data_IF_161368590215
#
_entry.id   IF_161368590215
#
_cell.length_a   1.000
_cell.length_b   1.000
_cell.length_c   1.000
_cell.angle_alpha   90.00
_cell.angle_beta   90.00
_cell.angle_gamma   90.00
#
_symmetry.space_group_name_H-M   'P 1'
#
loop_
_entity.id
_entity.type
_entity.pdbx_description
1 polymer ?
#
# COMPACT_ATOMS: atom_id res chain seq x y z
N UNK A 1 11.09 -9.36 -3.07
CA UNK A 1 11.48 -9.40 -4.53
C UNK A 1 12.62 -8.10 -3.83
N UNK A 2 12.36 -6.92 -3.43
CA UNK A 2 12.83 -6.03 -2.96
C UNK A 2 13.93 -6.60 -2.02
N UNK A 3 13.66 -7.30 -1.11
CA UNK A 3 14.70 -7.79 0.26
C UNK A 3 15.90 -8.55 -0.35
N UNK A 4 15.31 -9.72 -1.49
CA UNK A 4 16.29 -10.29 -2.43
C UNK A 4 17.15 -9.62 -2.86
N UNK A 5 16.74 -8.54 -3.59
CA UNK A 5 17.53 -7.29 -4.50
C UNK A 5 18.75 -6.76 -3.99
N UNK A 6 17.87 -5.74 -2.80
CA UNK A 6 19.15 -5.32 -1.83
C UNK A 6 20.30 -5.99 -1.52
N UNK A 7 19.90 -7.43 -1.09
CA UNK A 7 20.47 -7.86 -0.04
C UNK A 7 21.96 -8.88 -1.25
N UNK A 8 21.42 -8.96 -2.86
CA UNK A 8 22.39 -8.91 -3.94
C UNK A 8 23.34 -8.13 -4.00
N UNK A 9 22.52 -6.49 -4.14
CA UNK A 9 23.57 -5.57 -4.34
C UNK A 9 24.47 -5.21 -3.22
N UNK A 10 24.17 -5.55 -1.97
CA UNK A 10 24.76 -5.40 -0.47
C UNK A 10 26.33 -6.32 -1.21
N UNK A 11 25.74 -7.42 -1.00
CA UNK A 11 27.51 -8.46 -1.42
C UNK A 11 27.90 -8.45 -2.34
N UNK A 12 26.94 -7.82 -3.67
CA UNK A 12 28.13 -7.13 -4.54
C UNK A 12 28.97 -6.25 -4.18
N UNK A 13 28.54 -5.17 -3.53
CA UNK A 13 29.44 -3.73 -2.91
C UNK A 13 30.31 -4.66 -1.96
N UNK A 14 30.49 -5.57 -1.03
CA UNK A 14 31.22 -5.93 -0.25
C UNK A 14 32.29 -6.57 -0.86
N UNK A 15 31.93 -7.97 -1.69
CA UNK A 15 32.87 -8.19 -2.98
C UNK A 15 33.64 -7.61 -3.50
N UNK A 16 33.37 -6.33 -3.81
CA UNK A 16 33.91 -5.32 -4.22
C UNK A 16 35.41 -4.74 -3.48
N UNK A 17 34.69 -4.75 -2.15
CA UNK A 17 35.70 -3.78 -1.38
C UNK A 17 36.31 -4.77 -1.06
N UNK A 18 36.56 -6.55 -0.80
CA UNK A 18 36.83 -7.24 -0.77
C UNK A 18 38.13 -7.22 -1.65
N UNK A 19 37.79 -7.18 -3.47
CA UNK A 19 38.54 -7.55 -4.37
C UNK A 19 39.67 -5.81 -4.14
N UNK A 20 38.93 -4.72 -3.97
CA UNK A 20 39.77 -3.87 -4.04
C UNK A 20 40.99 -4.05 -2.63
N UNK A 21 40.60 -4.48 -1.77
CA UNK A 21 41.81 -5.06 -0.84
C UNK A 21 43.06 -5.67 -0.69
N UNK A 22 42.51 -7.06 -1.57
CA UNK A 22 43.15 -7.69 -2.25
C UNK A 22 44.28 -7.47 -3.50
N UNK A 23 43.88 -7.18 -4.56
CA UNK A 23 44.62 -6.16 -5.10
C UNK A 23 45.98 -5.41 -4.90
N UNK A 24 46.70 -5.65 -5.97
CA UNK A 24 48.51 -4.71 -5.66
C UNK A 24 48.45 -3.80 -6.47
N UNK A 25 49.29 -2.90 -6.49
CA UNK A 25 49.38 -2.02 -7.20
C UNK A 25 50.77 -2.41 -8.24
N UNK A 26 50.43 -2.03 -9.31
CA UNK A 26 51.91 -2.38 -10.25
C UNK A 26 53.16 -2.09 -10.31
N UNK A 27 54.49 -2.77 -10.26
CA UNK A 27 55.73 -2.17 -10.56
C UNK A 27 55.52 -1.34 -11.37
N UNK A 28 57.40 -0.85 -11.77
CA UNK A 28 57.07 0.27 -12.51
C UNK A 28 57.55 0.07 -13.76
N UNK A 29 57.91 -1.18 -14.04
CA UNK A 29 57.95 -2.11 -15.66
C UNK A 29 56.08 -2.26 -16.02
N UNK A 30 55.06 -2.66 -15.45
CA UNK A 30 54.25 -2.57 -15.81
C UNK A 30 53.50 -1.28 -15.50
N UNK A 31 53.66 -0.66 -15.00
CA UNK A 31 53.10 0.45 -15.00
C UNK A 31 53.58 1.57 -16.39
N UNK A 32 54.64 1.64 -16.52
CA UNK A 32 55.29 1.85 -18.24
C UNK A 32 54.67 1.83 -19.13
N UNK A 33 54.75 0.28 -18.96
CA UNK A 33 53.95 -0.72 -20.20
C UNK A 33 52.18 0.16 -20.38
N UNK A 34 51.65 -0.06 -19.33
CA UNK A 34 50.05 0.50 -19.12
C UNK A 34 50.00 2.32 -19.46
N UNK A 35 51.13 2.84 -19.37
CA UNK A 35 51.31 4.63 -19.44
C UNK A 35 51.71 4.26 -21.00
N UNK A 36 52.34 3.44 -21.64
CA UNK A 36 52.66 3.53 -23.08
C UNK A 36 51.70 3.13 -23.80
N UNK A 37 50.65 2.19 -23.52
CA UNK A 37 49.54 1.40 -24.20
C UNK A 37 48.75 2.91 -24.15
N UNK A 38 48.39 3.97 -23.01
CA UNK A 38 47.41 4.82 -22.78
C UNK A 38 47.59 6.44 -22.89
N UNK A 39 49.00 6.68 -23.62
CA UNK A 39 49.93 7.75 -23.77
C UNK A 39 49.32 8.94 -24.54
N UNK A 40 48.48 7.98 -25.70
CA UNK A 40 47.30 9.24 -26.41
C UNK A 40 45.99 9.29 -25.78
N UNK A 41 45.63 8.91 -24.42
CA UNK A 41 44.71 9.20 -24.01
C UNK A 41 44.42 10.21 -22.69
N UNK A 42 45.33 10.78 -22.36
CA UNK A 42 45.34 12.32 -21.52
C UNK A 42 44.93 11.38 -20.18
N UNK A 43 45.55 10.69 -18.98
CA UNK A 43 45.88 10.12 -17.72
C UNK A 43 44.49 10.77 -17.58
N UNK A 44 43.29 10.23 -16.76
CA UNK A 44 42.09 11.17 -16.09
C UNK A 44 42.43 10.70 -14.60
N UNK A 45 43.34 11.78 -13.64
CA UNK A 45 43.47 11.37 -12.37
C UNK A 45 42.54 10.39 -10.90
N UNK A 46 41.71 10.01 -11.89
CA UNK A 46 40.76 9.49 -11.18
C UNK A 46 40.49 7.79 -11.68
N UNK A 47 41.24 7.26 -12.09
CA UNK A 47 41.30 5.76 -12.50
C UNK A 47 42.76 5.56 -12.07
N UNK A 48 42.78 4.00 -11.73
CA UNK A 48 43.90 3.51 -10.94
C UNK A 48 43.44 1.97 -11.51
N UNK A 49 44.80 1.41 -12.06
CA UNK A 49 45.03 0.09 -12.61
C UNK A 49 45.88 -0.56 -11.67
N UNK A 50 45.28 -1.56 -10.97
CA UNK A 50 46.14 -2.85 -9.76
C UNK A 50 45.95 -3.95 -10.61
N UNK A 51 46.36 -4.85 -10.54
CA UNK A 51 46.86 -6.58 -10.36
C UNK A 51 45.80 -7.50 -9.19
N UNK A 52 45.92 -8.43 -9.87
CA UNK A 52 45.25 -8.94 -8.81
C UNK A 52 45.36 -10.99 -9.11
N UNK A 53 45.81 -11.79 -7.80
CA UNK A 53 45.76 -13.10 -8.64
C UNK A 53 44.82 -13.49 -8.27
N UNK A 54 43.72 -13.46 -7.52
CA UNK A 54 42.39 -13.98 -7.16
C UNK A 54 41.41 -13.59 -8.56
N UNK A 55 41.21 -13.33 -9.86
CA UNK A 55 40.77 -13.30 -10.83
C UNK A 55 40.90 -13.51 -11.91
N UNK A 56 40.23 -14.35 -12.96
CA UNK A 56 40.86 -14.59 -13.92
C UNK A 56 40.15 -14.00 -15.24
N UNK A 57 39.51 -13.15 -15.14
CA UNK A 57 38.99 -11.90 -16.24
C UNK A 57 39.33 -10.34 -15.91
N UNK A 58 39.85 -9.35 -16.37
CA UNK A 58 39.87 -8.29 -16.21
C UNK A 58 38.55 -7.85 -15.89
N UNK A 59 38.48 -6.64 -14.71
CA UNK A 59 37.21 -5.93 -14.09
C UNK A 59 37.70 -4.25 -13.43
N UNK A 60 36.25 -4.00 -14.37
CA UNK A 60 36.15 -2.52 -14.07
C UNK A 60 35.25 -2.36 -13.38
N UNK A 61 35.58 -1.61 -12.29
CA UNK A 61 34.51 -1.11 -10.87
C UNK A 61 34.48 0.27 -10.36
N UNK A 62 33.22 1.05 -9.60
CA UNK A 62 33.75 2.22 -9.16
C UNK A 62 33.55 1.75 -7.65
N UNK A 63 34.66 2.09 -6.87
CA UNK A 63 34.46 2.46 -4.89
C UNK A 63 35.22 3.63 -4.73
N UNK A 64 34.63 4.86 -4.95
CA UNK A 64 35.26 5.87 -4.58
C UNK A 64 36.10 6.63 -5.54
N UNK A 65 36.90 6.01 -6.63
CA UNK A 65 37.84 6.05 -7.89
C UNK A 65 37.15 5.12 -8.28
N UNK A 66 37.25 5.18 -10.26
CA UNK A 66 37.55 3.51 -10.64
C UNK A 66 38.59 2.96 -10.53
N UNK A 67 38.44 1.48 -10.72
CA UNK A 67 39.66 0.69 -10.58
C UNK A 67 38.96 -0.12 -11.47
N UNK A 68 40.65 -0.64 -12.15
CA UNK A 68 40.88 -1.49 -13.06
C UNK A 68 41.52 -2.48 -12.61
N UNK A 69 41.17 -3.57 -12.48
CA UNK A 69 41.82 -4.57 -11.63
C UNK A 69 41.92 -5.90 -13.05
N UNK A 70 43.27 -6.10 -13.10
CA UNK A 70 43.34 -7.26 -14.12
C UNK A 70 44.67 -8.14 -13.87
N UNK A 71 44.50 -9.85 -14.40
CA UNK A 71 44.99 -10.98 -13.75
C UNK A 71 46.24 -10.78 -13.91
N UNK A 72 46.92 -10.84 -12.83
CA UNK A 72 48.65 -11.03 -12.75
C UNK A 72 49.09 -11.91 -13.59
N UNK A 73 48.31 -12.67 -14.84
CA UNK A 73 48.89 -13.68 -15.56
C UNK A 73 48.98 -13.23 -16.78
N UNK A 74 48.30 -11.35 -17.12
CA UNK A 74 48.61 -10.76 -18.66
C UNK A 74 49.63 -10.29 -18.27
N UNK A 75 50.29 -10.27 -17.36
CA UNK A 75 52.11 -9.18 -17.34
C UNK A 75 53.22 -9.89 -17.40
N UNK A 76 52.95 -11.12 -17.29
CA UNK A 76 54.06 -12.44 -17.58
C UNK A 76 54.13 -12.33 -19.11
N UNK A 77 53.82 -11.80 -20.20
CA UNK A 77 54.03 -12.18 -21.68
C UNK A 77 54.59 -10.62 -22.10
N UNK A 78 56.23 -11.13 -22.84
CA UNK A 78 56.61 -9.78 -23.11
C UNK A 78 55.73 -8.61 -23.90
N UNK A 79 55.50 -9.12 -24.89
CA UNK A 79 54.75 -8.01 -25.85
C UNK A 79 53.10 -8.90 -26.37
N UNK A 80 51.88 -8.57 -25.77
CA UNK A 80 51.18 -9.19 -26.08
C UNK A 80 50.02 -7.91 -26.77
N UNK A 81 49.69 -8.41 -27.51
CA UNK A 81 48.31 -6.96 -28.84
C UNK A 81 47.35 -7.17 -27.67
N UNK A 82 47.08 -8.48 -27.19
CA UNK A 82 45.62 -9.15 -26.10
C UNK A 82 45.49 -7.98 -25.49
N UNK A 83 46.96 -7.93 -24.80
CA UNK A 83 47.15 -6.88 -23.14
C UNK A 83 46.63 -5.56 -23.43
N UNK A 84 47.07 -4.55 -24.64
CA UNK A 84 46.57 -3.60 -25.31
C UNK A 84 45.09 -3.43 -25.77
N UNK A 85 44.28 -4.64 -26.27
CA UNK A 85 42.95 -4.73 -25.82
C UNK A 85 42.38 -4.76 -25.05
N UNK A 86 42.60 -5.46 -23.99
CA UNK A 86 42.18 -5.54 -22.55
C UNK A 86 42.36 -4.27 -22.06
N UNK A 87 42.90 -3.40 -22.25
CA UNK A 87 43.52 -2.18 -20.81
C UNK A 87 42.51 -1.18 -21.99
N UNK A 88 42.49 -0.82 -23.52
CA UNK A 88 41.81 0.32 -23.96
C UNK A 88 40.15 -0.28 -23.61
N UNK A 89 40.00 -1.34 -23.62
CA UNK A 89 38.08 -1.62 -23.23
C UNK A 89 38.34 -1.68 -21.94
N UNK A 90 38.35 -1.55 -21.14
CA UNK A 90 38.10 -1.75 -19.38
C UNK A 90 38.44 -0.29 -19.20
N UNK A 91 39.52 0.61 -19.86
CA UNK A 91 39.79 2.63 -19.69
C UNK A 91 38.35 2.51 -20.30
N UNK A 92 38.00 2.40 -21.40
CA UNK A 92 36.77 2.51 -21.89
C UNK A 92 35.35 2.59 -21.26
N UNK A 93 35.13 1.50 -20.13
CA UNK A 93 34.15 1.45 -18.82
C UNK A 93 34.19 2.60 -18.39
N UNK A 94 35.75 2.59 -17.64
CA UNK A 94 36.17 3.83 -16.52
C UNK A 94 36.28 5.34 -17.04
N UNK A 95 35.94 5.31 -18.21
CA UNK A 95 36.58 6.63 -18.73
C UNK A 95 34.12 6.98 -18.84
N UNK A 96 34.14 6.45 -19.50
CA UNK A 96 32.27 6.49 -20.03
C UNK A 96 31.60 6.16 -18.54
N UNK A 97 31.67 5.91 -17.26
CA UNK A 97 31.57 5.73 -16.13
C UNK A 97 30.33 4.58 -16.10
N UNK A 98 30.32 3.84 -16.71
CA UNK A 98 29.90 2.47 -16.88
C UNK A 98 29.29 2.14 -15.72
N UNK A 99 29.79 2.16 -14.91
CA UNK A 99 30.29 1.03 -13.58
C UNK A 99 28.76 1.83 -12.50
N UNK A 100 28.81 3.63 -12.86
CA UNK A 100 28.31 3.97 -11.94
C UNK A 100 26.50 4.32 -12.35
N UNK A 101 26.42 4.18 -14.30
CA UNK A 101 24.73 3.33 -14.48
C UNK A 101 24.62 2.02 -14.04
N UNK A 102 25.87 0.97 -13.82
CA UNK A 102 25.14 -0.14 -13.57
C UNK A 102 24.50 0.16 -11.95
N UNK A 103 25.31 1.05 -11.24
CA UNK A 103 24.84 1.40 -9.38
C UNK A 103 23.54 1.42 -9.25
N UNK A 104 23.18 2.67 -10.55
CA UNK A 104 21.85 3.82 -10.66
C UNK A 104 20.60 2.83 -10.89
N UNK A 105 21.13 1.77 -12.23
CA UNK A 105 19.74 1.50 -12.52
C UNK A 105 19.46 -0.16 -11.75
N UNK A 106 20.63 -0.38 -10.84
CA UNK A 106 20.56 -1.57 -9.87
C UNK A 106 19.04 -0.92 -8.98
N UNK A 107 19.79 0.22 -8.23
CA UNK A 107 18.92 0.79 -7.25
C UNK A 107 17.51 0.94 -7.81
N UNK A 108 17.60 1.20 -9.00
CA UNK A 108 16.05 1.89 -9.83
C UNK A 108 15.64 0.01 -9.96
N UNK A 109 16.01 -0.49 -10.49
CA UNK A 109 15.82 -2.65 -10.22
C UNK A 109 14.95 -3.03 -8.69
N UNK A 110 15.82 -2.10 -7.64
CA UNK A 110 15.50 -2.47 -6.16
C UNK A 110 13.99 -1.92 -6.12
N UNK A 111 14.02 -0.49 -5.96
CA UNK A 111 12.70 0.18 -5.63
C UNK A 111 11.54 -0.18 -6.60
N UNK A 112 11.69 -0.37 -7.81
CA UNK A 112 11.02 -0.51 -8.90
C UNK A 112 10.86 -2.09 -9.38
N UNK A 113 11.06 -2.98 -8.52
CA UNK A 113 11.55 -4.17 -8.63
C UNK A 113 10.27 -4.86 -9.69
N UNK A 114 8.78 -4.45 -9.28
CA UNK A 114 7.32 -5.25 -10.34
C UNK A 114 7.38 -4.60 -11.38
N UNK A 115 7.73 -3.65 -11.94
CA UNK A 115 8.10 -3.13 -13.05
C UNK A 115 9.28 -3.63 -14.06
N UNK A 116 8.75 -4.45 -15.00
CA UNK A 116 9.43 -5.25 -15.99
C UNK A 116 10.35 -4.18 -17.44
N UNK A 117 9.65 -3.01 -17.46
CA UNK A 117 10.35 -2.13 -18.35
C UNK A 117 11.82 -1.47 -17.49
N UNK A 118 12.02 -1.67 -16.30
CA UNK A 118 13.00 -1.36 -15.58
C UNK A 118 14.00 -2.54 -16.07
N UNK A 119 13.85 -3.47 -15.73
CA UNK A 119 14.92 -4.60 -16.06
C UNK A 119 15.24 -4.81 -17.69
N UNK A 120 14.56 -4.34 -18.51
CA UNK A 120 14.72 -4.35 -19.95
C UNK A 120 15.49 -3.33 -20.04
N UNK A 121 15.45 -1.66 -19.71
CA UNK A 121 15.98 -1.01 -19.78
C UNK A 121 17.72 -1.34 -19.11
N UNK A 122 17.19 -1.92 -18.36
CA UNK A 122 19.34 -2.40 -17.74
C UNK A 122 20.13 -3.23 -18.69
N UNK A 123 19.17 -4.41 -18.95
CA UNK A 123 19.72 -5.38 -20.30
C UNK A 123 20.13 -4.60 -20.79
N UNK A 124 19.69 -3.11 -21.42
CA UNK A 124 19.89 -3.02 -22.54
C UNK A 124 21.25 -1.74 -22.47
N UNK A 125 21.15 -1.04 -20.99
CA UNK A 125 22.42 -0.48 -20.95
C UNK A 125 23.24 -1.25 -20.77
N UNK A 126 23.95 -2.08 -20.38
CA UNK A 126 24.46 -3.00 -20.11
C UNK A 126 25.24 -3.73 -21.64
N UNK A 127 24.19 -3.91 -22.29
CA UNK A 127 24.82 -4.24 -23.68
C UNK A 127 25.10 -3.19 -24.74
N UNK A 128 24.78 -1.69 -24.34
CA UNK A 128 25.29 -0.40 -25.31
C UNK A 128 27.11 0.08 -24.33
N UNK A 129 26.50 -0.35 -22.94
CA UNK A 129 27.76 -0.20 -22.47
C UNK A 129 29.06 -1.08 -23.18
N UNK A 130 28.73 -1.81 -23.56
CA UNK A 130 29.80 -3.33 -24.24
C UNK A 130 29.95 -2.75 -25.66
N UNK A 131 29.03 -2.30 -26.06
CA UNK A 131 28.92 -1.43 -27.68
C UNK A 131 30.17 -0.78 -27.61
N UNK A 132 29.90 0.14 -26.93
CA UNK A 132 30.76 1.69 -26.88
C UNK A 132 32.30 1.36 -26.60
N UNK A 133 32.54 0.26 -25.35
CA UNK A 133 33.77 -0.58 -25.27
C UNK A 133 34.34 -0.79 -26.39
N UNK A 134 34.00 -1.50 -26.96
CA UNK A 134 34.57 -2.18 -28.44
C UNK A 134 34.43 -1.04 -29.02
N UNK A 135 34.16 -0.31 -29.28
CA UNK A 135 34.31 1.04 -30.54
C UNK A 135 35.34 2.01 -29.78
N UNK A 136 35.56 2.04 -28.70
CA UNK A 136 36.83 2.75 -27.68
C UNK A 136 38.13 1.90 -28.44
N UNK A 137 37.84 1.20 -28.79
CA UNK A 137 39.35 -0.02 -29.22
C UNK A 137 39.24 -0.02 -30.56
N UNK A 138 38.14 0.01 -30.98
CA UNK A 138 38.28 -0.34 -32.77
C UNK A 138 38.49 1.56 -33.16
N UNK A 139 38.54 2.71 -32.76
CA UNK A 139 39.06 3.74 -32.79
C UNK A 139 40.57 3.60 -32.72
N UNK A 140 40.91 2.77 -31.47
CA UNK A 140 42.39 3.63 -31.65
C UNK A 140 43.83 2.20 -31.53
N UNK A 141 42.95 1.49 -32.25
CA UNK A 141 43.86 0.07 -33.39
C UNK A 141 43.53 0.81 -34.78
N UNK A 142 44.27 -0.87 -35.56
CA UNK A 142 44.70 -0.78 -36.56
C UNK A 142 43.37 -1.41 -37.66
N UNK A 143 42.86 -1.29 -38.99
CA UNK A 143 42.14 -2.42 -38.99
C UNK A 143 42.24 -3.62 -39.62
N UNK A 144 43.44 -3.95 -39.62
CA UNK A 144 44.34 -4.88 -39.59
C UNK A 144 44.01 -5.65 -38.58
N UNK A 145 43.88 -4.99 -37.22
CA UNK A 145 43.69 -5.91 -35.35
C UNK A 145 42.65 -5.78 -35.24
N UNK A 146 41.76 -5.75 -36.06
CA UNK A 146 39.76 -5.90 -35.86
C UNK A 146 39.51 -7.29 -35.27
N UNK A 147 40.40 -8.07 -36.29
CA UNK A 147 40.27 -9.85 -36.34
C UNK A 147 41.00 -10.08 -35.07
N UNK A 148 42.05 -9.90 -34.76
CA UNK A 148 42.91 -10.24 -33.63
C UNK A 148 42.59 -9.72 -32.52
N UNK A 149 41.55 -8.47 -32.75
CA UNK A 149 40.70 -8.24 -31.50
C UNK A 149 39.72 -9.09 -30.89
N UNK A 150 38.78 -9.27 -32.17
CA UNK A 150 37.37 -10.30 -32.34
C UNK A 150 37.96 -11.54 -31.56
N UNK A 151 39.07 -12.29 -32.14
CA UNK A 151 39.54 -13.54 -31.10
C UNK A 151 39.51 -13.38 -30.31
N UNK A 152 40.93 -12.77 -29.68
CA UNK A 152 40.59 -12.34 -28.17
C UNK A 152 39.94 -11.84 -26.90
N UNK A 153 38.38 -11.56 -27.92
CA UNK A 153 37.01 -11.55 -27.04
C UNK A 153 36.58 -12.83 -26.98
N UNK A 154 36.89 -13.35 -28.19
CA UNK A 154 36.15 -14.60 -28.35
C UNK A 154 36.64 -15.97 -27.22
N UNK A 155 38.27 -15.77 -27.44
CA UNK A 155 38.75 -16.54 -26.73
C UNK A 155 38.81 -16.44 -24.80
N UNK A 156 38.06 -15.14 -24.65
CA UNK A 156 38.14 -14.81 -23.21
C UNK A 156 36.82 -15.05 -22.87
N UNK A 157 35.74 -15.06 -23.69
CA UNK A 157 34.26 -15.34 -23.12
C UNK A 157 34.23 -17.08 -23.63
N UNK A 158 34.55 -17.68 -24.36
CA UNK A 158 34.91 -19.13 -24.16
C UNK A 158 35.54 -19.94 -23.63
N UNK A 159 36.99 -20.02 -23.36
CA UNK A 159 37.49 -20.63 -22.61
C UNK A 159 38.29 -19.90 -21.28
N UNK A 160 37.45 -19.18 -20.25
CA UNK A 160 37.51 -18.60 -19.26
C UNK A 160 35.97 -19.03 -18.32
N UNK A 161 36.27 -19.53 -17.39
CA UNK A 161 34.89 -19.73 -16.84
C UNK A 161 34.59 -18.41 -16.30
N UNK A 162 33.53 -18.43 -16.76
CA UNK A 162 32.51 -16.97 -15.95
C UNK A 162 32.31 -16.43 -14.78
N UNK A 163 33.52 -16.12 -14.11
CA UNK A 163 33.70 -15.80 -12.31
C UNK A 163 33.28 -14.61 -11.91
N UNK A 164 32.76 -13.77 -12.87
CA UNK A 164 32.32 -12.49 -12.48
C UNK A 164 30.41 -12.18 -11.97
N UNK A 165 29.92 -12.75 -11.03
CA UNK A 165 28.59 -12.62 -10.82
C UNK A 165 28.54 -11.54 -10.61
N UNK A 166 29.56 -10.66 -10.19
CA UNK A 166 28.86 -9.06 -9.56
C UNK A 166 28.31 -8.28 -10.55
N UNK A 167 26.90 -7.23 -10.04
CA UNK A 167 26.49 -6.72 -10.61
C UNK A 167 26.53 -5.52 -10.81
N UNK A 168 27.60 -5.41 -10.25
CA UNK A 168 28.09 -3.67 -9.98
C UNK A 168 29.57 -3.65 -10.52
N UNK A 169 30.10 -4.45 -11.23
CA UNK A 169 31.00 -4.28 -12.41
C UNK A 169 30.92 -5.02 -13.95
N UNK A 170 31.74 -4.39 -14.82
CA UNK A 170 31.62 -4.92 -16.01
C UNK A 170 33.20 -5.42 -16.01
N UNK A 171 33.62 -6.84 -17.15
CA UNK A 171 34.62 -7.65 -17.21
C UNK A 171 34.52 -7.60 -19.05
N UNK A 172 35.82 -8.25 -19.45
CA UNK A 172 36.39 -8.63 -20.92
C UNK A 172 35.85 -9.79 -21.63
N UNK A 173 35.40 -10.82 -20.27
CA UNK A 173 34.65 -11.62 -20.98
C UNK A 173 33.48 -12.06 -21.08
N UNK A 174 32.46 -10.65 -20.31
CA UNK A 174 31.25 -10.56 -20.72
C UNK A 174 29.76 -11.98 -20.54
N UNK A 175 29.02 -11.45 -21.14
CA UNK A 175 28.01 -12.35 -21.05
C UNK A 175 27.79 -12.77 -22.42
N UNK A 176 28.29 -14.53 -22.38
CA UNK A 176 27.91 -15.30 -23.44
C UNK A 176 26.78 -14.84 -24.70
N UNK A 177 25.40 -14.16 -24.22
CA UNK A 177 24.45 -14.03 -25.12
C UNK A 177 24.65 -12.80 -25.76
N UNK A 178 25.60 -11.90 -25.13
CA UNK A 178 26.25 -10.69 -26.07
C UNK A 178 27.31 -11.01 -27.11
N UNK A 179 28.33 -11.98 -27.22
CA UNK A 179 29.14 -12.21 -28.31
C UNK A 179 28.94 -12.26 -29.46
N UNK A 180 27.93 -12.68 -30.05
CA UNK A 180 27.33 -12.66 -31.05
C UNK A 180 26.98 -11.21 -31.76
N UNK A 181 26.32 -10.22 -30.57
CA UNK A 181 26.25 -9.19 -31.61
C UNK A 181 27.31 -8.67 -31.26
N UNK A 182 28.52 -8.27 -30.67
CA UNK A 182 29.53 -7.71 -30.46
C UNK A 182 30.58 -7.64 -31.57
N UNK A 183 30.50 -9.70 -32.22
CA UNK A 183 31.37 -9.93 -33.18
C UNK A 183 30.43 -8.93 -34.52
N UNK A 184 29.09 -8.71 -34.74
CA UNK A 184 28.81 -8.45 -35.51
C UNK A 184 28.81 -6.59 -35.63
N UNK A 185 28.95 -6.13 -34.96
CA UNK A 185 29.30 -4.54 -34.40
C UNK A 185 30.46 -4.37 -34.92
N UNK A 186 31.71 -5.00 -34.52
CA UNK A 186 33.59 -5.17 -34.62
C UNK A 186 33.14 -5.56 -36.11
N UNK A 187 32.68 -6.21 -36.46
CA UNK A 187 33.08 -6.21 -38.21
C UNK A 187 32.10 -5.40 -39.12
N UNK A 188 31.32 -4.92 -38.81
CA UNK A 188 30.42 -3.80 -39.37
C UNK A 188 30.80 -2.21 -39.06
N UNK A 189 32.34 -2.07 -37.96
CA UNK A 189 32.74 -0.69 -37.78
C UNK A 189 31.77 0.03 -37.41
N UNK A 190 30.62 -0.05 -37.12
CA UNK A 190 29.64 0.78 -36.46
C UNK A 190 30.01 1.44 -35.61
N UNK A 191 30.60 2.71 -36.40
CA UNK A 191 30.52 3.94 -35.59
C UNK A 191 29.53 4.59 -34.59
N UNK A 192 28.45 4.65 -34.65
CA UNK A 192 27.15 5.36 -34.46
C UNK A 192 26.81 5.14 -32.73
N UNK A 193 27.26 6.39 -32.00
CA UNK A 193 26.61 6.47 -30.62
C UNK A 193 25.68 5.93 -30.08
N UNK A 194 25.38 5.59 -28.80
CA UNK A 194 24.06 5.39 -28.62
C UNK A 194 23.97 6.24 -27.03
N UNK A 195 22.30 6.85 -27.81
CA UNK A 195 22.16 7.86 -26.77
C UNK A 195 21.71 7.17 -25.40
N UNK A 196 21.92 7.74 -24.22
CA UNK A 196 21.30 7.05 -22.81
C UNK A 196 20.67 7.91 -22.04
N UNK A 197 20.21 8.80 -23.01
CA UNK A 197 19.25 9.84 -22.32
C UNK A 197 17.45 9.09 -22.37
N UNK A 198 17.59 8.53 -23.19
CA UNK A 198 15.89 8.10 -23.85
C UNK A 198 15.73 7.07 -22.64
N UNK A 199 16.53 5.75 -22.22
CA UNK A 199 16.56 4.95 -20.93
C UNK A 199 16.36 5.60 -19.33
N UNK A 200 17.56 6.56 -19.55
CA UNK A 200 17.31 7.58 -18.15
C UNK A 200 15.95 8.53 -18.23
N UNK A 201 15.38 8.52 -19.29
CA UNK A 201 13.74 9.19 -18.92
C UNK A 201 13.20 8.12 -18.92
N UNK A 202 13.15 7.08 -19.39
CA UNK A 202 11.89 5.75 -18.99
C UNK A 202 11.93 5.86 -17.58
N UNK A 203 13.59 5.55 -16.84
CA UNK A 203 13.35 5.46 -15.57
C UNK A 203 12.58 6.62 -14.77
N UNK A 204 13.06 7.85 -15.33
CA UNK A 204 12.55 9.33 -14.82
C UNK A 204 11.13 8.95 -14.70
N UNK A 205 10.56 8.68 -15.88
CA UNK A 205 9.35 8.85 -15.70
C UNK A 205 8.44 8.00 -15.24
N UNK A 206 8.37 6.61 -15.68
CA UNK A 206 7.93 5.52 -14.45
C UNK A 206 8.04 5.81 -13.15
N UNK A 207 9.40 6.71 -12.19
CA UNK A 207 9.36 6.76 -10.94
C UNK A 207 8.32 7.56 -10.67
N UNK A 208 8.35 9.17 -11.29
CA UNK A 208 7.34 10.13 -11.50
C UNK A 208 6.12 9.52 -11.39
N UNK A 209 5.70 9.05 -12.23
CA UNK A 209 4.25 8.01 -11.73
C UNK A 209 4.07 7.50 -10.58
N UNK A 210 4.71 6.54 -10.29
CA UNK A 210 4.42 6.08 -8.97
C UNK A 210 4.16 7.41 -8.11
N UNK A 211 5.05 7.95 -7.86
CA UNK A 211 4.88 9.11 -7.10
C UNK A 211 3.49 9.68 -7.02
N UNK A 212 2.91 10.02 -8.17
CA UNK A 212 1.44 10.55 -8.32
C UNK A 212 0.56 9.47 -8.01
N UNK A 213 0.35 8.64 -8.75
CA UNK A 213 -0.31 7.32 -7.84
C UNK A 213 -0.06 7.21 -6.17
N UNK A 214 1.23 7.18 -6.15
CA UNK A 214 0.64 6.82 -4.20
C UNK A 214 -0.31 8.17 -3.39
N UNK A 215 0.32 9.35 -4.01
CA UNK A 215 -0.94 10.54 -3.43
C UNK A 215 -2.36 10.33 -3.88
N UNK A 216 -2.86 9.89 -4.75
CA UNK A 216 -4.47 9.52 -5.29
C UNK A 216 -4.83 9.33 -3.66
N UNK A 217 -3.90 7.80 -3.36
CA UNK A 217 -4.48 6.36 -2.82
C UNK A 217 -4.58 7.27 -1.42
N UNK A 218 -3.70 8.10 -0.92
CA UNK A 218 -3.79 8.51 0.74
C UNK A 218 -4.95 9.60 0.46
N UNK A 219 -5.01 10.85 -0.51
CA UNK A 219 -6.30 11.59 -0.61
C UNK A 219 -7.86 10.44 -0.08
N UNK A 220 -7.99 9.67 -0.50
CA UNK A 220 -8.92 8.39 -0.34
C UNK A 220 -9.25 8.31 0.94
N UNK A 221 -8.18 7.62 1.36
CA UNK A 221 -7.91 7.28 2.89
C UNK A 221 -8.40 8.13 3.84
N UNK A 222 -8.25 9.89 3.67
CA UNK A 222 -8.59 10.85 4.32
C UNK A 222 -10.31 10.49 4.69
N UNK A 223 -11.16 11.30 3.36
CA UNK A 223 -12.12 10.71 3.19
C UNK A 223 -13.13 9.64 4.21
N UNK A 224 -12.18 8.64 3.89
CA UNK A 224 -12.60 7.36 4.47
C UNK A 224 -12.75 7.50 6.81
N UNK A 225 -11.79 8.03 6.76
CA UNK A 225 -11.56 8.05 8.02
C UNK A 225 -12.44 9.39 9.07
N UNK A 226 -12.51 10.59 8.27
CA UNK A 226 -13.69 11.35 9.04
C UNK A 226 -14.70 12.12 8.14
N UNK A 227 -15.51 12.66 9.05
CA UNK A 227 -17.05 13.08 8.54
C UNK A 227 -16.75 14.83 8.42
N UNK A 228 -16.27 15.36 7.17
CA UNK A 228 -15.83 16.70 7.18
C UNK A 228 -16.91 17.66 6.80
N UNK A 229 -17.99 17.23 6.51
CA UNK A 229 -18.95 18.11 5.97
C UNK A 229 -19.47 19.40 6.99
N UNK A 230 -19.84 20.40 6.84
CA UNK A 230 -20.35 21.07 8.08
C UNK A 230 -21.49 21.29 7.98
N UNK A 231 -22.17 21.15 9.55
CA UNK A 231 -23.55 20.73 9.67
C UNK A 231 -24.34 22.36 9.70
N UNK A 232 -25.10 21.88 8.81
CA UNK A 232 -25.72 23.42 8.38
C UNK A 232 -26.69 23.86 9.74
N UNK A 233 -27.72 22.94 10.22
CA UNK A 233 -28.28 22.69 11.43
C UNK A 233 -27.51 23.57 12.69
N UNK A 234 -28.44 24.53 13.39
CA UNK A 234 -27.37 25.21 14.79
C UNK A 234 -27.46 24.18 15.89
N UNK A 235 -26.30 24.02 16.04
CA UNK A 235 -25.77 23.14 17.52
C UNK A 235 -24.73 23.63 18.74
N UNK A 236 -25.42 22.99 19.87
CA UNK A 236 -24.51 23.11 20.78
C UNK A 236 -24.01 22.37 21.42
N UNK A 237 -22.29 22.77 22.17
CA UNK A 237 -21.55 21.74 22.51
C UNK A 237 -21.92 21.64 24.36
N UNK A 238 -21.83 20.04 24.10
CA UNK A 238 -22.33 19.60 25.82
C UNK A 238 -21.18 19.43 26.43
N UNK A 239 -20.85 19.88 27.44
CA UNK A 239 -19.55 18.74 28.37
C UNK A 239 -20.34 17.86 29.24
N UNK A 240 -19.97 16.61 28.64
CA UNK A 240 -20.25 15.43 29.19
C UNK A 240 -19.27 14.55 29.92
N UNK A 241 -18.04 15.12 29.74
CA UNK A 241 -16.99 14.38 30.74
C UNK A 241 -17.19 13.53 32.02
N UNK A 242 -17.93 14.44 32.61
CA UNK A 242 -18.10 13.90 33.93
C UNK A 242 -18.70 11.94 33.81
N UNK A 243 -19.98 11.86 32.40
CA UNK A 243 -20.69 11.08 32.51
C UNK A 243 -19.78 9.61 31.53
N UNK A 244 -18.92 10.29 30.99
CA UNK A 244 -18.16 9.69 30.17
C UNK A 244 -17.07 9.07 31.05
N UNK A 245 -16.32 9.19 32.26
CA UNK A 245 -15.10 8.98 32.59
C UNK A 245 -13.98 8.96 32.67
N UNK A 246 -13.65 7.59 33.04
CA UNK A 246 -12.47 6.85 32.08
C UNK A 246 -12.28 6.23 30.76
N UNK A 247 -13.98 6.89 30.31
CA UNK A 247 -13.94 6.07 28.23
C UNK A 247 -13.88 7.26 27.68
N UNK A 248 -13.16 7.29 26.53
CA UNK A 248 -13.00 7.82 25.62
C UNK A 248 -14.36 7.97 24.36
N UNK A 249 -14.74 9.02 23.99
CA UNK A 249 -15.89 8.94 23.46
C UNK A 249 -16.60 9.97 22.89
N UNK A 250 -18.18 10.20 22.38
CA UNK A 250 -18.76 11.02 21.92
C UNK A 250 -19.88 10.94 22.02
N UNK A 251 -21.09 12.00 21.80
CA UNK A 251 -22.43 11.81 22.37
C UNK A 251 -22.63 12.92 21.30
N UNK A 252 -24.01 12.20 20.76
CA UNK A 252 -24.57 13.42 19.41
C UNK A 252 -26.33 13.15 19.74
N UNK A 253 -27.00 13.92 19.94
CA UNK A 253 -28.17 13.97 20.28
C UNK A 253 -29.07 15.52 18.84
N UNK A 254 -29.94 14.84 18.57
CA UNK A 254 -30.60 15.80 17.61
C UNK A 254 -32.12 15.93 17.95
N UNK A 255 -32.59 17.21 18.55
CA UNK A 255 -34.21 17.44 18.67
C UNK A 255 -35.01 17.61 17.24
N UNK A 256 -36.12 16.96 17.13
CA UNK A 256 -36.91 17.34 15.64
C UNK A 256 -37.68 18.86 15.91
N UNK A 257 -38.25 19.05 17.24
CA UNK A 257 -39.02 20.28 17.64
C UNK A 257 -37.75 21.52 17.16
N UNK A 258 -36.69 21.30 17.60
CA UNK A 258 -36.01 22.44 17.77
C UNK A 258 -35.29 22.64 16.62
N UNK A 259 -35.04 21.70 15.76
CA UNK A 259 -34.03 21.16 14.70
C UNK A 259 -32.63 21.98 15.26
N UNK A 260 -32.38 20.94 16.22
CA UNK A 260 -31.17 21.49 16.73
C UNK A 260 -29.88 20.39 17.33
N UNK A 261 -28.87 19.99 16.95
CA UNK A 261 -27.88 19.06 17.42
C UNK A 261 -27.55 19.61 18.83
N UNK A 262 -26.94 18.58 19.58
CA UNK A 262 -26.45 19.04 21.05
C UNK A 262 -25.00 17.56 20.73
N UNK A 263 -23.63 18.12 21.21
CA UNK A 263 -22.76 17.64 20.66
C UNK A 263 -21.91 17.71 21.86
N UNK A 264 -21.14 16.32 22.30
CA UNK A 264 -20.34 15.63 22.93
C UNK A 264 -19.39 15.37 22.42
N UNK A 265 -17.71 16.37 22.37
CA UNK A 265 -16.49 15.93 21.78
C UNK A 265 -16.72 15.97 20.51
N UNK A 266 -16.98 16.82 19.56
CA UNK A 266 -16.99 17.17 18.26
C UNK A 266 -16.15 16.55 17.21
N UNK A 267 -15.14 16.47 17.87
CA UNK A 267 -13.92 16.17 16.64
C UNK A 267 -13.81 14.85 16.65
N UNK A 268 -14.13 14.18 17.91
CA UNK A 268 -14.68 12.60 18.01
C UNK A 268 -15.58 12.22 17.02
N UNK A 269 -16.50 12.72 17.57
CA UNK A 269 -18.23 12.66 16.63
C UNK A 269 -18.09 12.60 15.50
N UNK A 270 -16.68 12.64 14.67
CA UNK A 270 -16.76 13.07 13.32
C UNK A 270 -15.79 11.99 12.72
N UNK A 271 -15.15 11.02 13.79
CA UNK A 271 -14.28 10.05 13.54
C UNK A 271 -15.11 9.12 13.17
N UNK A 272 -15.17 8.21 11.98
CA UNK A 272 -15.73 6.86 11.58
C UNK A 272 -15.18 5.80 12.23
N UNK A 273 -15.56 4.91 12.60
CA UNK A 273 -15.55 3.37 13.15
C UNK A 273 -16.15 2.49 12.06
N UNK A 274 -16.16 1.19 12.52
CA UNK A 274 -17.29 0.03 12.66
C UNK A 274 -18.22 0.26 12.71
N UNK A 275 -19.63 0.13 11.99
CA UNK A 275 -20.94 0.26 12.79
C UNK A 275 -20.97 -0.93 13.53
N UNK A 276 -20.80 -2.05 13.60
CA UNK A 276 -20.49 -3.18 14.02
C UNK A 276 -22.26 -3.94 13.97
N UNK A 277 -22.88 -4.01 14.94
CA UNK A 277 -24.66 -4.58 15.21
C UNK A 277 -25.34 -3.23 15.07
N UNK A 278 -25.30 -2.13 14.94
CA UNK A 278 -25.81 -0.99 15.02
C UNK A 278 -26.30 -0.69 13.35
N UNK A 279 -25.55 -1.75 12.12
CA UNK A 279 -25.68 -1.93 11.26
C UNK A 279 -27.13 -2.49 10.81
N UNK A 280 -27.77 -3.29 11.49
CA UNK A 280 -28.67 -4.69 11.72
C UNK A 280 -29.86 -3.53 11.43
N UNK A 281 -29.91 -2.01 11.82
CA UNK A 281 -31.18 -1.21 11.49
C UNK A 281 -30.98 -1.54 10.05
N UNK A 282 -30.01 -1.05 9.27
CA UNK A 282 -30.20 -1.15 7.46
C UNK A 282 -30.63 -2.50 7.08
N UNK A 283 -29.81 -3.20 7.77
CA UNK A 283 -30.06 -4.57 7.18
C UNK A 283 -31.66 -5.02 6.75
N UNK A 284 -32.03 -4.71 8.28
CA UNK A 284 -33.80 -4.76 8.84
C UNK A 284 -34.44 -4.05 7.74
N UNK A 285 -34.32 -2.70 7.53
CA UNK A 285 -35.10 -1.94 6.59
C UNK A 285 -34.55 -2.22 4.97
N UNK A 286 -33.68 -2.82 4.61
CA UNK A 286 -33.69 -3.47 3.16
C UNK A 286 -33.81 -4.98 3.53
N UNK A 287 -33.99 -5.86 4.23
CA UNK A 287 -34.85 -7.20 4.17
C UNK A 287 -36.36 -6.66 4.11
N UNK A 288 -37.04 -5.97 4.70
CA UNK A 288 -38.61 -5.06 4.87
C UNK A 288 -38.68 -4.58 3.18
N UNK A 289 -37.84 -3.85 2.90
CA UNK A 289 -37.68 -3.17 1.74
C UNK A 289 -37.39 -4.33 0.21
N UNK A 290 -37.07 -5.05 0.89
CA UNK A 290 -36.75 -6.36 -0.22
C UNK A 290 -37.74 -7.56 -0.40
N UNK A 291 -38.42 -7.41 0.84
CA UNK A 291 -39.65 -8.53 1.25
C UNK A 291 -38.93 -9.44 1.19
N UNK A 292 -37.71 -10.17 1.93
CA UNK A 292 -36.70 -11.07 2.45
C UNK A 292 -37.59 -11.15 3.72
N UNK A 293 -37.44 -10.23 4.81
CA UNK A 293 -38.64 -10.31 5.47
C UNK A 293 -40.27 -9.21 5.70
N UNK A 294 -40.92 -9.41 6.63
CA UNK A 294 -42.75 -8.62 6.10
C UNK A 294 -42.90 -8.42 7.55
N UNK A 295 -44.22 -7.86 7.88
CA UNK A 295 -44.88 -7.75 9.08
C UNK A 295 -45.50 -9.10 9.31
N UNK A 296 -46.02 -9.92 8.28
CA UNK A 296 -46.42 -10.92 8.60
C UNK A 296 -45.57 -12.35 8.79
N UNK A 297 -44.69 -12.20 7.66
CA UNK A 297 -43.35 -13.43 7.98
C UNK A 297 -42.05 -12.39 8.09
N UNK A 298 -41.72 -12.00 9.09
CA UNK A 298 -40.32 -12.37 9.60
C UNK A 298 -39.00 -13.50 10.28
N UNK A 299 -39.82 -14.50 10.41
CA UNK A 299 -39.23 -15.59 10.95
C UNK A 299 -38.13 -16.72 9.97
N UNK A 300 -37.07 -16.28 10.58
CA UNK A 300 -36.42 -17.70 10.12
C UNK A 300 -35.96 -19.14 11.26
N UNK A 301 -36.07 -20.35 10.73
CA UNK A 301 -35.52 -20.94 11.30
C UNK A 301 -34.34 -21.39 11.90
N UNK A 302 -33.54 -22.07 13.31
CA UNK A 302 -32.18 -21.92 13.08
C UNK A 302 -31.59 -23.00 12.73
N UNK A 303 -30.73 -23.41 12.52
CA UNK A 303 -29.82 -24.33 11.31
C UNK A 303 -29.11 -24.96 12.35
N UNK A 304 -29.32 -25.47 13.56
CA UNK A 304 -28.78 -26.25 14.61
C UNK A 304 -27.44 -26.19 15.00
N UNK A 305 -26.19 -24.78 14.69
CA UNK A 305 -25.23 -24.63 14.68
C UNK A 305 -25.56 -23.90 16.18
N UNK A 306 -25.06 -24.65 16.94
CA UNK A 306 -24.02 -24.63 18.29
C UNK A 306 -23.72 -22.47 18.38
N UNK A 307 -24.40 -21.77 18.71
CA UNK A 307 -23.40 -20.56 19.50
C UNK A 307 -23.52 -20.16 20.69
N UNK A 308 -21.95 -19.57 21.03
CA UNK A 308 -22.10 -19.27 22.81
C UNK A 308 -23.14 -18.20 22.96
N UNK A 309 -24.10 -17.76 22.48
CA UNK A 309 -25.68 -17.28 23.26
C UNK A 309 -26.48 -17.94 22.86
N UNK A 310 -27.21 -18.52 24.31
CA UNK A 310 -28.50 -19.57 24.42
C UNK A 310 -29.53 -18.58 23.47
N UNK A 311 -29.49 -17.47 23.41
CA UNK A 311 -30.63 -16.57 22.43
C UNK A 311 -30.65 -16.73 21.28
N UNK A 312 -29.36 -16.96 20.94
CA UNK A 312 -29.14 -17.42 19.19
C UNK A 312 -29.68 -19.22 18.56
N UNK A 313 -29.75 -19.61 19.90
CA UNK A 313 -29.84 -21.18 19.40
C UNK A 313 -32.04 -21.52 19.32
N UNK A 314 -32.03 -20.70 19.05
CA UNK A 314 -33.54 -20.80 18.99
C UNK A 314 -33.88 -20.18 17.30
N UNK A 315 -35.06 -20.62 16.72
CA UNK A 315 -35.71 -19.79 16.13
C UNK A 315 -36.17 -18.20 16.01
N UNK A 316 -36.01 -17.30 15.37
CA UNK A 316 -36.00 -16.08 15.66
C UNK A 316 -36.89 -14.97 14.58
N UNK A 317 -37.84 -14.38 15.08
CA UNK A 317 -38.17 -13.05 14.06
C UNK A 317 -37.21 -11.70 14.60
N UNK A 318 -37.89 -10.62 13.48
CA UNK A 318 -37.24 -9.59 13.60
C UNK A 318 -37.14 -9.14 15.20
N UNK A 319 -37.45 -9.05 15.53
CA UNK A 319 -37.49 -8.88 17.43
C UNK A 319 -36.93 -9.30 17.88
N UNK A 320 -36.78 -10.43 18.45
CA UNK A 320 -36.02 -11.30 18.45
C UNK A 320 -34.90 -11.37 18.64
N UNK A 321 -34.53 -11.39 17.18
CA UNK A 321 -33.05 -11.15 16.36
C UNK A 321 -32.71 -9.77 16.76
N UNK A 322 -33.41 -9.04 16.81
CA UNK A 322 -32.47 -7.37 17.12
C UNK A 322 -32.58 -7.07 18.40
N UNK A 323 -33.82 -7.53 19.45
CA UNK A 323 -33.08 -7.84 20.74
C UNK A 323 -31.85 -8.57 21.44
N UNK A 324 -31.98 -9.68 20.51
CA UNK A 324 -30.78 -10.53 21.24
C UNK A 324 -29.63 -10.49 20.46
N UNK A 325 -29.53 -9.41 19.03
CA UNK A 325 -28.49 -8.52 18.18
C UNK A 325 -27.85 -10.09 17.70
N UNK A 326 -28.89 -11.19 17.16
CA UNK A 326 -28.33 -11.97 16.05
C UNK A 326 -27.90 -12.36 14.94
N UNK A 327 -26.04 -12.26 15.20
CA UNK A 327 -25.55 -12.30 14.00
C UNK A 327 -26.36 -12.78 12.50
N UNK A 328 -26.97 -14.31 12.77
CA UNK A 328 -26.90 -15.49 11.66
C UNK A 328 -28.67 -14.83 11.17
N UNK A 329 -29.09 -14.21 11.72
CA UNK A 329 -30.80 -13.50 11.04
C UNK A 329 -30.20 -12.48 10.29
N UNK A 330 -29.20 -11.65 10.55
CA UNK A 330 -28.74 -10.83 9.73
C UNK A 330 -27.90 -10.65 8.75
N UNK A 331 -26.86 -11.69 8.96
CA UNK A 331 -26.04 -12.47 7.88
C UNK A 331 -27.02 -13.17 6.57
N UNK A 332 -28.11 -13.85 6.95
CA UNK A 332 -29.20 -14.22 5.79
C UNK A 332 -29.74 -13.11 5.52
N UNK A 333 -29.92 -12.07 5.91
CA UNK A 333 -30.61 -11.26 5.10
C UNK A 333 -30.02 -10.53 4.30
N UNK A 334 -28.47 -10.31 4.87
CA UNK A 334 -27.25 -9.44 3.49
C UNK A 334 -27.07 -10.26 2.52
N UNK A 335 -26.78 -11.87 2.63
CA UNK A 335 -26.64 -12.68 1.82
C UNK A 335 -27.62 -13.02 0.70
N UNK A 336 -28.97 -12.37 1.10
CA UNK A 336 -30.01 -12.42 0.02
C UNK A 336 -29.99 -11.20 -0.90
N UNK A 337 -29.07 -10.09 -0.20
CA UNK A 337 -29.59 -8.34 -0.64
C UNK A 337 -28.45 -8.20 -2.03
N UNK A 338 -28.68 -7.97 -3.35
CA UNK A 338 -27.28 -7.88 -4.11
C UNK A 338 -26.52 -6.38 -3.59
N UNK A 339 -25.22 -6.64 -4.08
CA UNK A 339 -24.33 -5.47 -3.63
C UNK A 339 -24.17 -4.19 -4.40
N UNK A 340 -25.24 -4.20 -5.13
CA UNK A 340 -25.78 -2.98 -6.17
C UNK A 340 -26.67 -2.37 -5.38
N UNK A 341 -28.00 -3.24 -4.77
CA UNK A 341 -28.73 -2.44 -4.17
C UNK A 341 -28.01 -2.02 -2.67
N UNK A 342 -27.26 -2.48 -2.10
CA UNK A 342 -26.82 -2.03 -1.41
C UNK A 342 -26.12 -1.04 -1.20
N UNK A 343 -25.29 -1.20 -2.24
CA UNK A 343 -24.67 0.02 -2.94
C UNK A 343 -25.22 1.23 -3.05
N UNK A 344 -26.07 1.39 -3.72
CA UNK A 344 -27.31 2.18 -3.94
C UNK A 344 -28.07 3.22 -3.03
N UNK A 345 -28.27 1.89 -1.90
CA UNK A 345 -28.89 2.77 -0.96
C UNK A 345 -28.00 3.21 0.24
N UNK A 346 -26.50 2.94 0.81
CA UNK A 346 -25.82 3.24 1.49
C UNK A 346 -25.14 4.90 0.65
N UNK A 347 -25.20 5.32 -0.53
CA UNK A 347 -24.73 6.23 -1.33
C UNK A 347 -26.51 7.41 -1.00
N UNK A 348 -27.41 6.92 -1.65
CA UNK A 348 -28.81 7.80 -0.80
C UNK A 348 -28.82 8.33 0.37
N UNK A 349 -28.31 7.66 1.13
CA UNK A 349 -28.67 7.30 2.57
C UNK A 349 -27.48 8.07 3.22
N UNK A 350 -26.12 8.36 2.34
CA UNK A 350 -25.09 8.90 2.68
C UNK A 350 -24.34 8.14 3.67
N UNK A 351 -24.63 6.67 3.95
CA UNK A 351 -24.45 6.17 4.67
C UNK A 351 -22.50 6.32 5.02
N UNK A 352 -21.68 6.86 5.68
CA UNK A 352 -20.38 7.19 6.02
C UNK A 352 -19.14 6.62 5.03
N UNK A 353 -18.59 6.07 4.86
CA UNK A 353 -17.66 5.75 3.52
C UNK A 353 -18.09 5.01 2.66
N UNK A 354 -18.90 4.43 2.71
CA UNK A 354 -19.80 3.63 1.75
C UNK A 354 -19.36 2.39 1.16
N UNK A 355 -18.16 1.96 1.82
CA UNK A 355 -17.37 0.41 1.39
C UNK A 355 -17.63 -0.35 1.85
N UNK A 356 -18.39 -1.06 0.97
CA UNK A 356 -18.96 -2.37 1.10
C UNK A 356 -17.59 -3.22 1.29
N UNK A 357 -15.97 -3.30 0.73
CA UNK A 357 -15.15 -4.26 0.44
C UNK A 357 -15.49 -5.59 -0.47
N UNK A 358 -14.66 -6.64 0.20
CA UNK A 358 -15.28 -7.80 -0.18
C UNK A 358 -17.05 -8.38 -0.42
N UNK A 359 -17.73 -7.28 0.68
CA UNK A 359 -19.58 -7.66 0.84
C UNK A 359 -19.23 -9.22 1.07
N UNK A 360 -18.44 -9.18 2.33
CA UNK A 360 -19.22 -10.28 3.41
C UNK A 360 -18.81 -9.73 5.04
N UNK A 361 -19.76 -9.55 5.37
CA UNK A 361 -19.36 -9.29 7.06
C UNK A 361 -19.26 -7.36 7.11
N UNK A 362 -19.14 -6.98 6.44
CA UNK A 362 -18.18 -5.61 5.73
C UNK A 362 -18.87 -5.02 6.87
N UNK A 363 -19.90 -4.85 8.12
CA UNK A 363 -20.23 -4.32 8.42
C UNK A 363 -19.57 -4.10 9.96
N UNK A 364 -19.20 -5.45 10.05
CA UNK A 364 -18.08 -6.05 11.64
C UNK A 364 -16.32 -6.07 11.97
N UNK A 365 -15.85 -4.76 12.14
CA UNK A 365 -14.97 -4.44 11.83
C UNK A 365 -13.96 -4.72 11.11
N UNK A 366 -14.72 -4.23 9.73
CA UNK A 366 -14.41 -4.65 8.42
C UNK A 366 -14.01 -3.06 7.57
N UNK A 367 -14.34 -2.77 6.26
CA UNK A 367 -14.74 -1.55 5.39
C UNK A 367 -15.42 -0.83 5.44
N UNK A 368 -16.78 -0.99 5.83
CA UNK A 368 -18.01 -0.25 5.90
C UNK A 368 -17.30 0.74 7.46
N UNK A 369 -17.44 1.92 7.32
CA UNK A 369 -17.29 3.38 8.67
C UNK A 369 -18.14 4.16 8.16
N UNK A 370 -18.75 4.51 9.64
CA UNK A 370 -19.61 5.15 9.92
C UNK A 370 -19.01 6.42 10.66
N UNK A 371 -19.37 7.59 11.15
CA UNK A 371 -19.04 8.89 12.79
C UNK A 371 -20.36 8.44 13.64
N UNK A 372 -20.31 9.26 14.57
CA UNK A 372 -21.13 9.30 15.26
C UNK A 372 -22.52 10.33 15.25
N UNK A 373 -21.68 11.51 14.56
CA UNK A 373 -22.75 12.19 13.92
C UNK A 373 -23.40 11.86 12.60
N UNK A 374 -23.04 10.88 11.80
CA UNK A 374 -23.25 10.62 10.46
C UNK A 374 -24.66 9.56 11.14
N UNK A 375 -23.95 8.77 12.34
CA UNK A 375 -25.45 7.98 12.66
C UNK A 375 -26.64 8.46 12.88
N UNK A 376 -26.58 9.74 13.55
CA UNK A 376 -27.69 10.37 13.90
C UNK A 376 -28.24 11.35 12.70
N UNK A 377 -27.76 11.72 11.87
CA UNK A 377 -27.72 11.98 11.09
C UNK A 377 -28.53 10.88 9.53
N UNK A 378 -27.92 9.84 9.55
CA UNK A 378 -28.61 9.24 8.83
C UNK A 378 -29.67 8.71 9.09
N UNK A 379 -29.78 7.82 10.33
CA UNK A 379 -30.80 7.61 10.97
C UNK A 379 -31.88 8.61 10.98
N UNK A 380 -31.97 9.30 11.40
CA UNK A 380 -33.26 10.54 11.52
C UNK A 380 -33.73 11.09 9.62
N UNK A 381 -32.59 11.33 9.26
CA UNK A 381 -33.27 11.44 7.47
C UNK A 381 -33.85 10.08 7.14
N UNK A 382 -33.46 8.71 7.26
CA UNK A 382 -33.98 7.12 7.14
C UNK A 382 -35.11 7.47 7.35
N UNK A 383 -35.74 7.61 8.16
CA UNK A 383 -36.86 7.11 9.44
C UNK A 383 -37.68 8.70 9.09
N UNK A 384 -37.30 9.97 8.90
CA UNK A 384 -38.34 11.23 8.95
C UNK A 384 -38.09 11.54 7.49
N UNK A 385 -37.83 11.92 6.71
CA UNK A 385 -37.91 11.82 5.20
C UNK A 385 -38.91 11.28 4.31
N UNK A 386 -39.28 12.05 3.40
CA UNK A 386 -40.06 10.91 2.38
C UNK A 386 -39.35 10.22 1.24
N UNK A 387 -38.61 9.27 1.54
CA UNK A 387 -37.92 8.67 0.90
C UNK A 387 -38.45 7.11 0.59
N UNK A 388 -37.90 6.33 -0.16
CA UNK A 388 -39.28 4.63 -1.04
C UNK A 388 -39.47 3.86 0.28
N UNK A 389 -38.70 3.95 1.28
CA UNK A 389 -38.78 2.83 2.40
C UNK A 389 -40.21 3.11 2.84
N UNK A 390 -41.11 2.74 2.56
CA UNK A 390 -42.68 2.50 3.11
C UNK A 390 -42.98 2.62 4.83
N UNK A 391 -44.04 3.40 4.51
CA UNK A 391 -44.35 3.84 6.60
C UNK A 391 -44.15 2.50 7.27
N UNK A 392 -44.80 1.48 6.80
CA UNK A 392 -45.23 0.16 7.14
C UNK A 392 -43.61 -0.68 7.85
N UNK A 393 -42.38 -0.35 6.81
CA UNK A 393 -41.64 -0.72 7.14
C UNK A 393 -40.92 -0.17 8.61
N UNK A 394 -40.85 1.20 8.13
CA UNK A 394 -40.55 1.79 9.84
C UNK A 394 -41.26 1.43 10.50
N UNK A 395 -42.17 1.55 10.82
CA UNK A 395 -42.96 0.88 11.95
C UNK A 395 -42.41 -0.15 12.46
N UNK A 396 -42.72 -1.00 11.56
CA UNK A 396 -42.06 -2.48 11.80
C UNK A 396 -40.64 -2.45 12.29
N UNK A 397 -39.80 -1.89 11.93
CA UNK A 397 -38.43 -1.44 12.20
C UNK A 397 -38.12 -1.16 13.43
N UNK A 398 -39.07 0.20 13.79
CA UNK A 398 -39.00 1.20 15.24
C UNK A 398 -39.98 -0.21 16.74
N UNK A 399 -40.72 -1.25 15.63
CA UNK A 399 -40.92 -2.39 17.19
C UNK A 399 -39.86 -3.22 17.49
N UNK A 400 -39.32 -3.30 16.69
CA UNK A 400 -38.24 -4.25 16.93
C UNK A 400 -36.85 -3.28 17.40
N UNK A 401 -36.64 -2.39 17.56
CA UNK A 401 -35.89 -1.44 18.15
C UNK A 401 -36.39 -1.12 19.89
N UNK A 402 -37.62 -0.97 20.27
CA UNK A 402 -38.08 -0.43 21.64
C UNK A 402 -37.36 -1.34 22.17
N UNK A 403 -37.16 -0.23 23.68
CA UNK A 403 -36.21 -1.04 24.66
C UNK A 403 -36.94 -0.37 25.80
N UNK A 404 -38.01 0.69 26.19
CA UNK A 404 -38.31 0.75 27.35
C UNK A 404 -39.48 1.83 26.97
N UNK A 405 -40.50 1.57 27.58
CA UNK A 405 -41.99 2.26 27.43
C UNK A 405 -42.50 2.33 28.83
N UNK A 406 -43.19 3.67 28.88
CA UNK A 406 -43.68 4.46 30.06
C UNK A 406 -44.74 5.70 29.81
N UNK A 407 -45.62 6.26 30.80
CA UNK A 407 -46.27 7.27 30.56
C UNK A 407 -45.68 8.33 29.59
N UNK A 408 -43.99 9.08 30.24
CA UNK A 408 -43.24 9.49 29.70
C UNK A 408 -42.67 9.80 28.37
N UNK A 409 -41.93 8.87 28.32
CA UNK A 409 -40.74 8.14 27.29
C UNK A 409 -41.38 6.79 26.71
N UNK A 410 -41.27 6.80 25.15
CA UNK A 410 -40.64 5.46 24.74
C UNK A 410 -39.15 5.36 24.06
N UNK A 411 -37.71 4.62 24.34
CA UNK A 411 -37.08 5.06 24.10
C UNK A 411 -36.63 3.73 23.06
N UNK A 412 -36.38 3.77 22.37
CA UNK A 412 -35.59 2.95 21.04
C UNK A 412 -34.46 2.96 20.62
N UNK A 413 -33.29 1.82 20.75
CA UNK A 413 -32.17 2.06 20.25
C UNK A 413 -31.54 0.51 19.78
N UNK A 414 -30.55 0.54 19.12
CA UNK A 414 -29.67 -0.33 19.45
C UNK A 414 -27.84 -0.25 19.92
N UNK A 415 -27.59 -1.48 20.07
CA UNK A 415 -26.49 -1.55 20.90
C UNK A 415 -25.50 -2.03 19.62
N UNK A 416 -24.36 -1.63 19.30
CA UNK A 416 -22.97 -2.50 19.06
C UNK A 416 -21.58 -2.70 19.68
N UNK A 417 -20.70 -3.94 19.38
CA UNK A 417 -19.76 -4.22 20.21
C UNK A 417 -18.90 -4.75 19.10
N UNK A 418 -17.81 -3.70 19.20
CA UNK A 418 -16.35 -4.14 18.45
C UNK A 418 -15.37 -5.11 19.09
N UNK A 419 -15.03 -6.24 19.02
CA UNK A 419 -13.96 -7.04 19.58
C UNK A 419 -12.81 -7.43 18.77
N UNK A 420 -11.40 -6.52 19.37
CA UNK A 420 -10.59 -7.17 18.18
C UNK A 420 -9.58 -7.43 19.37
N UNK A 421 -8.56 -8.85 19.21
CA UNK A 421 -7.76 -9.26 20.03
C UNK A 421 -8.61 -9.66 21.25
N UNK A 422 -9.70 -10.47 20.99
CA UNK A 422 -10.81 -10.45 22.57
C UNK A 422 -10.58 -9.66 23.59
N UNK A 423 -10.60 -8.34 23.37
CA UNK A 423 -10.99 -6.95 24.05
C UNK A 423 -11.77 -6.06 23.26
N UNK A 424 -12.69 -5.22 24.04
CA UNK A 424 -13.66 -4.29 23.44
C UNK A 424 -12.41 -3.36 22.69
N UNK A 425 -13.01 -2.90 21.22
CA UNK A 425 -12.50 -2.05 21.13
C UNK A 425 -13.29 -1.10 20.53
N UNK A 426 -14.59 -1.09 20.05
CA UNK A 426 -15.67 -0.13 19.39
C UNK A 426 -17.25 -0.42 20.43
N UNK A 427 -17.07 0.96 20.55
CA UNK A 427 -18.97 0.28 21.26
C UNK A 427 -19.96 1.51 20.87
N UNK A 428 -20.99 1.06 20.60
CA UNK A 428 -21.92 1.68 20.34
C UNK A 428 -23.34 1.84 20.84
N UNK A 429 -24.29 2.90 20.92
CA UNK A 429 -25.52 2.53 21.05
C UNK A 429 -26.48 4.04 20.10
N UNK A 430 -27.27 3.67 19.46
CA UNK A 430 -27.89 4.43 18.28
C UNK A 430 -29.49 4.21 18.42
N UNK A 431 -30.38 5.10 18.51
CA UNK A 431 -31.21 5.48 19.16
C UNK A 431 -32.33 6.56 18.78
N UNK A 432 -33.63 6.49 19.18
CA UNK A 432 -34.22 7.78 19.54
C UNK A 432 -35.27 7.54 20.46
N UNK A 433 -35.58 8.70 21.43
CA UNK A 433 -36.47 8.67 22.06
C UNK A 433 -37.69 9.72 21.60
N UNK A 434 -39.15 9.20 21.73
CA UNK A 434 -40.34 9.96 21.86
C UNK A 434 -40.79 10.18 23.05
N UNK A 435 -41.29 11.63 23.40
CA UNK A 435 -41.74 12.30 24.66
C UNK A 435 -42.87 12.50 23.85
N UNK A 436 -43.61 13.42 25.15
CA UNK A 436 -45.18 13.52 25.08
C UNK A 436 -45.14 15.03 23.73
N UNK A 437 -43.48 15.64 23.93
CA UNK A 437 -43.63 16.92 23.35
C UNK A 437 -42.60 17.51 22.24
N UNK A 438 -42.13 15.98 21.72
CA UNK A 438 -40.98 16.03 21.31
C UNK A 438 -40.14 14.31 20.59
N UNK A 439 -39.13 14.25 19.63
CA UNK A 439 -38.42 13.63 19.45
C UNK A 439 -37.02 13.84 19.33
N UNK A 440 -36.38 12.63 19.86
CA UNK A 440 -34.46 12.90 19.68
C UNK A 440 -33.92 11.81 19.13
N UNK A 441 -33.34 12.33 18.20
CA UNK A 441 -31.81 11.21 17.50
C UNK A 441 -31.09 11.19 18.17
N UNK A 442 -30.07 10.01 18.95
CA UNK A 442 -28.90 10.24 19.48
C UNK A 442 -28.23 8.95 18.93
N UNK A 443 -26.72 9.29 19.51
CA UNK A 443 -25.64 8.19 19.35
C UNK A 443 -24.41 8.34 20.60
N UNK A 444 -24.20 6.97 21.32
CA UNK A 444 -23.34 7.43 21.78
C UNK A 444 -22.39 6.43 21.13
N UNK A 445 -20.81 6.88 21.03
CA UNK A 445 -19.90 6.20 20.45
C UNK A 445 -18.52 6.00 21.53
N UNK A 446 -17.88 4.95 22.15
CA UNK A 446 -16.91 4.57 23.18
C UNK A 446 -15.51 3.85 22.08
N UNK A 447 -14.82 4.68 21.83
CA UNK A 447 -13.32 4.57 21.60
C UNK A 447 -12.33 3.52 22.43
N UNK A 448 -12.45 4.12 23.36
CA UNK A 448 -11.42 3.70 25.05
C UNK A 448 -12.24 3.74 25.89
N UNK A 449 -11.12 2.78 26.90
CA UNK A 449 -11.70 2.52 28.11
C UNK A 449 -12.34 1.11 28.49
N UNK A 450 -13.51 0.95 28.78
CA UNK A 450 -14.59 -0.22 28.52
C UNK A 450 -15.76 0.49 27.15
N UNK A 451 -15.40 0.21 25.95
CA UNK A 451 -16.20 0.45 24.99
C UNK A 451 -16.71 -0.35 24.64
N UNK A 452 -17.81 -0.74 25.15
CA UNK A 452 -18.99 -1.90 24.76
C UNK A 452 -20.19 -1.20 24.66
N UNK A 453 -21.22 -1.95 23.68
CA UNK A 453 -22.17 -1.66 23.24
C UNK A 453 -23.26 -0.95 24.61
N UNK A 454 -23.00 -2.08 25.44
CA UNK A 454 -23.49 -2.45 26.82
C UNK A 454 -23.45 -0.77 27.37
N UNK A 455 -21.90 -0.36 27.59
CA UNK A 455 -21.61 0.56 28.61
C UNK A 455 -22.29 2.01 27.87
N UNK A 456 -22.20 2.14 26.58
CA UNK A 456 -22.90 3.29 25.47
C UNK A 456 -24.27 3.11 25.59
N UNK A 457 -24.68 2.80 25.88
CA UNK A 457 -25.69 2.41 26.46
C UNK A 457 -26.23 3.46 28.01
N UNK A 458 -26.08 2.99 28.24
CA UNK A 458 -26.02 2.96 30.36
C UNK A 458 -25.27 4.87 30.19
N UNK A 459 -24.64 4.74 29.51
CA UNK A 459 -23.93 6.85 29.56
C UNK A 459 -24.95 7.31 28.68
N UNK A 460 -25.47 6.68 27.67
CA UNK A 460 -27.12 7.31 26.61
C UNK A 460 -27.75 7.83 27.82
N UNK A 461 -28.10 6.77 28.87
CA UNK A 461 -29.37 6.82 29.52
C UNK A 461 -29.13 8.20 30.47
N UNK A 462 -27.68 8.03 30.91
CA UNK A 462 -27.83 9.10 32.19
C UNK A 462 -28.28 10.54 31.44
N UNK A 463 -27.05 10.72 30.21
CA UNK A 463 -27.16 11.68 29.37
C UNK A 463 -28.58 12.27 29.46
N UNK A 464 -29.01 11.55 28.79
CA UNK A 464 -30.57 11.26 28.26
C UNK A 464 -31.38 11.87 29.46
N UNK A 465 -31.22 11.38 30.86
CA UNK A 465 -32.05 11.48 31.49
C UNK A 465 -31.55 13.22 32.60
N UNK A 466 -30.50 13.55 32.52
CA UNK A 466 -29.50 14.45 33.14
C UNK A 466 -29.69 16.11 31.97
N UNK A 467 -30.15 15.53 30.56
CA UNK A 467 -30.74 16.59 29.79
C UNK A 467 -32.49 16.71 29.52
N UNK A 468 -33.32 16.00 31.14
CA UNK A 468 -33.84 15.76 31.41
C UNK A 468 -35.18 15.21 30.13
N UNK A 469 -34.57 14.79 29.07
CA UNK A 469 -35.26 13.94 27.96
C UNK A 469 -36.21 13.23 28.35
N UNK A 470 -35.94 12.19 29.32
CA UNK A 470 -36.47 11.16 30.34
C UNK A 470 -37.69 11.42 31.39
N UNK A 471 -37.65 12.73 31.37
CA UNK A 471 -38.48 12.91 32.66
C UNK A 471 -39.89 13.42 32.20
N UNK A 472 -40.25 13.21 30.76
CA UNK A 472 -41.55 13.65 30.51
C UNK A 472 -41.59 15.27 29.72
N UNK A 473 -40.24 15.79 30.16
CA UNK A 473 -40.53 17.13 29.26
C UNK A 473 -38.45 17.74 29.71
#
# INVERSE_FOLDING_TARGET
>A
MVIILSFKFLKSLLYLKYLKRQSLYLNENEKNKIDTILFNHQYKKNIVIRKAETIQSPITFWYGKYIILIPSSYFKSVIDKRLKYIILHEYAHAKNRDTLHLIIFNIFSIVMSYNPLIHIVKRKIIHDNEVEADRFVLNNINKNEFKTYAESIMDSVLNIPFFNKNILSHSFNGKKSLLKRRLINIKEANLKKQSKLIPIFICIFTFLLMVIQSQFLMGQSITDYNYKKPLQNDHQILDESKNFGSNSGSFVMYSMKKDKYYIYNEKESRKRYSPDSTYKIYLAMFGLDHHIISDKNSRMSWNHKHYPFESWNKEQDLNTAMQNSVNWYFERISNQIPKNYTAAQLKQLNYGNENLGSYKSYWMEDSLKISNLEQVIVFKNMMEQNNHFSKKAKNQLSSSLLIKKNEKYELYGKTGTGIVNGKYNNGWFVGYVITNHDKYYFATHLSDGKPSGKNAELISEKILKEMGVLNGQ
#
